data_IF_786972455505
#
_entry.id   IF_786972455505
#
_cell.length_a   1.000
_cell.length_b   1.000
_cell.length_c   1.000
_cell.angle_alpha   90.00
_cell.angle_beta   90.00
_cell.angle_gamma   90.00
#
_symmetry.space_group_name_H-M   'P 1'
#
loop_
_entity.id
_entity.type
_entity.pdbx_description
1 polymer ?
#
# COMPACT_ATOMS: atom_id res chain seq x y z
N UNK A 1 4.96 4.50 -20.15
CA UNK A 1 4.20 5.62 -18.70
C UNK A 1 4.98 4.82 -17.76
N UNK A 2 6.11 5.85 -17.72
CA UNK A 2 6.77 5.43 -16.36
C UNK A 2 6.26 6.38 -15.23
N UNK A 3 5.18 5.96 -14.47
CA UNK A 3 4.67 6.53 -13.47
C UNK A 3 5.58 6.58 -12.17
N UNK A 4 6.27 7.10 -12.20
CA UNK A 4 7.54 7.27 -10.93
C UNK A 4 7.08 7.82 -9.65
N UNK A 5 5.74 8.43 -9.63
CA UNK A 5 4.45 9.39 -8.20
C UNK A 5 4.83 8.21 -7.23
N UNK A 6 4.91 7.06 -6.73
CA UNK A 6 4.90 5.96 -5.94
C UNK A 6 6.54 5.16 -5.67
N UNK A 7 6.69 5.23 -4.47
CA UNK A 7 7.83 4.60 -4.47
C UNK A 7 7.77 2.79 -3.23
N UNK A 8 8.33 2.65 -3.52
CA UNK A 8 8.06 1.28 -1.99
C UNK A 8 9.33 1.38 -1.50
N UNK A 9 9.45 1.50 0.01
CA UNK A 9 10.29 1.62 0.67
C UNK A 9 10.27 0.27 1.73
N UNK A 10 11.42 -0.36 1.37
CA UNK A 10 11.70 -1.76 2.51
C UNK A 10 11.47 -1.35 3.96
N UNK A 11 10.76 -1.31 4.86
CA UNK A 11 11.00 -0.89 6.23
C UNK A 11 11.36 -2.46 6.95
N UNK A 12 11.11 -3.40 7.30
CA UNK A 12 11.44 -4.66 7.89
C UNK A 12 11.53 -6.10 7.34
N UNK A 13 12.31 -6.82 7.65
CA UNK A 13 12.40 -8.12 7.60
C UNK A 13 12.17 -8.97 8.71
N UNK A 14 11.29 -9.79 9.25
CA UNK A 14 11.36 -10.27 10.30
C UNK A 14 12.28 -11.76 9.71
N UNK A 15 13.13 -11.84 10.98
CA UNK A 15 14.54 -12.89 11.05
C UNK A 15 13.69 -14.20 11.00
N UNK A 16 12.11 -13.96 12.23
CA UNK A 16 11.36 -15.31 12.42
C UNK A 16 10.17 -15.63 11.13
N UNK A 17 9.77 -15.05 10.78
CA UNK A 17 8.90 -14.82 9.84
C UNK A 17 9.22 -14.16 8.04
N UNK A 18 9.76 -14.73 7.30
CA UNK A 18 10.30 -13.97 5.59
C UNK A 18 9.65 -13.26 5.32
N UNK A 19 8.40 -12.80 5.90
CA UNK A 19 7.56 -11.42 5.25
C UNK A 19 8.28 -10.73 5.45
N UNK A 20 8.10 -9.54 4.21
CA UNK A 20 8.69 -8.33 3.81
C UNK A 20 7.51 -7.09 3.86
N UNK A 21 7.48 -5.98 4.89
CA UNK A 21 7.49 -5.23 4.83
C UNK A 21 7.51 -3.81 3.97
N UNK A 22 6.88 -3.20 3.06
CA UNK A 22 7.25 -2.30 2.35
C UNK A 22 6.10 -0.53 2.42
N UNK A 23 6.45 0.47 2.67
CA UNK A 23 5.66 1.36 2.94
C UNK A 23 5.62 1.85 1.11
N UNK A 24 4.17 2.01 0.76
CA UNK A 24 4.29 3.59 -0.12
C UNK A 24 4.55 4.63 -0.04
N UNK A 25 5.35 5.12 -0.53
CA UNK A 25 5.63 7.11 -0.44
C UNK A 25 5.35 7.91 -1.82
N UNK A 26 4.77 8.75 -1.27
CA UNK A 26 4.10 9.75 -2.19
C UNK A 26 4.43 10.54 -2.25
N UNK A 27 5.54 11.75 -2.72
CA UNK A 27 6.14 12.91 -2.05
C UNK A 27 6.95 13.11 -0.63
N UNK A 28 7.49 12.15 -0.34
CA UNK A 28 8.41 11.92 1.00
C UNK A 28 7.05 11.54 1.90
N UNK A 29 5.56 10.93 2.15
CA UNK A 29 4.99 10.99 2.99
C UNK A 29 4.89 9.28 2.62
N UNK A 30 4.28 8.65 3.85
CA UNK A 30 3.94 7.61 3.20
C UNK A 30 2.39 7.35 2.92
N UNK A 31 1.62 6.88 2.19
CA UNK A 31 0.54 6.71 1.51
C UNK A 31 -0.25 5.55 2.30
N UNK A 32 0.26 4.52 2.44
CA UNK A 32 -0.07 2.73 2.47
C UNK A 32 1.47 2.18 2.76
N UNK A 33 0.55 0.78 2.78
CA UNK A 33 1.60 -0.56 3.12
C UNK A 33 1.34 -1.44 2.15
N UNK A 34 2.61 -2.47 1.76
CA UNK A 34 2.50 -3.54 1.30
C UNK A 34 3.39 -4.37 2.24
N UNK A 35 2.27 -5.93 2.08
CA UNK A 35 3.39 -6.62 3.03
C UNK A 35 3.35 -7.94 2.21
N UNK A 36 4.06 -8.23 2.19
CA UNK A 36 4.73 -9.88 1.14
C UNK A 36 4.49 -10.54 2.61
N UNK A 37 3.82 -11.55 2.33
CA UNK A 37 3.38 -12.92 3.27
C UNK A 37 4.55 -14.06 2.96
N UNK A 38 5.34 -14.37 3.16
CA UNK A 38 5.59 -15.81 2.67
C UNK A 38 5.73 -17.16 3.38
N UNK A 39 4.64 -16.92 5.13
CA UNK A 39 4.41 -17.96 5.43
C UNK A 39 2.43 -18.28 6.29
N UNK A 40 2.17 -18.67 6.31
CA UNK A 40 2.08 -20.28 6.09
C UNK A 40 2.41 -20.49 4.11
N UNK A 41 1.47 -19.56 3.27
CA UNK A 41 1.46 -20.00 2.21
C UNK A 41 1.69 -18.24 1.62
N UNK A 42 2.15 -18.19 0.28
CA UNK A 42 2.26 -17.08 -0.01
C UNK A 42 1.15 -15.97 -0.24
N UNK A 43 1.43 -14.81 0.22
CA UNK A 43 0.23 -14.09 -0.32
C UNK A 43 0.51 -12.15 0.23
N UNK A 44 0.48 -11.21 -0.91
CA UNK A 44 0.49 -9.88 -0.69
C UNK A 44 -0.59 -8.91 0.24
N UNK A 45 -0.69 -8.30 1.13
CA UNK A 45 -1.76 -7.78 1.53
C UNK A 45 -1.65 -6.43 0.95
N UNK A 46 -1.80 -5.13 0.89
CA UNK A 46 -1.80 -4.24 0.89
C UNK A 46 -3.30 -3.22 1.30
N UNK A 47 -2.69 -1.89 1.90
CA UNK A 47 -3.32 -1.09 2.35
C UNK A 47 -3.36 0.23 2.05
N UNK A 48 -4.17 1.20 1.72
CA UNK A 48 -4.08 2.68 1.51
C UNK A 48 -4.44 3.43 2.90
N UNK A 49 -3.36 4.00 3.29
CA UNK A 49 -3.54 4.80 4.52
C UNK A 49 -2.94 6.57 3.89
N UNK A 50 -4.81 6.84 3.80
CA UNK A 50 -4.59 8.54 2.99
C UNK A 50 -4.03 9.62 3.90
N UNK A 51 -3.63 10.16 3.10
CA UNK A 51 -2.87 11.50 3.84
C UNK A 51 -4.04 12.24 4.30
N UNK A 52 -4.83 12.48 3.93
CA UNK A 52 -6.57 13.29 4.15
C UNK A 52 -6.60 12.85 5.00
N UNK A 53 -7.28 14.39 5.46
CA UNK A 53 -8.53 13.89 6.88
C UNK A 53 -9.58 12.34 6.77
N UNK A 54 -9.21 11.43 7.43
CA UNK A 54 -10.38 10.52 7.72
C UNK A 54 -10.96 9.89 5.89
N UNK A 55 -10.12 9.06 5.50
CA UNK A 55 -10.89 7.51 4.53
C UNK A 55 -12.09 7.49 5.69
N UNK A 56 -13.33 6.75 4.71
CA UNK A 56 -14.60 6.34 5.37
C UNK A 56 -14.18 4.69 5.72
N UNK A 57 -12.62 4.39 5.68
CA UNK A 57 -12.41 3.20 5.80
C UNK A 57 -11.03 2.87 5.83
N UNK A 58 -10.69 1.62 6.61
CA UNK A 58 -9.67 1.42 5.90
C UNK A 58 -9.62 0.37 4.47
N UNK A 59 -8.89 0.98 3.77
CA UNK A 59 -9.21 0.49 2.55
C UNK A 59 -7.98 -0.60 1.87
N UNK A 60 -8.08 -2.01 2.35
CA UNK A 60 -6.64 -2.95 2.36
C UNK A 60 -7.57 -3.93 1.75
N UNK A 61 -6.69 -4.87 0.98
CA UNK A 61 -7.14 -5.79 0.21
C UNK A 61 -5.87 -6.76 0.20
N UNK A 62 -5.90 -8.14 -0.61
CA UNK A 62 -4.90 -9.26 -0.95
C UNK A 62 -4.63 -9.24 -1.83
N UNK A 63 -3.44 -9.78 -2.85
CA UNK A 63 -3.37 -9.88 -3.59
C UNK A 63 -1.96 -10.96 -3.89
N UNK A 64 -2.04 -12.29 -4.85
CA UNK A 64 -1.30 -13.21 -5.40
C UNK A 64 0.22 -12.63 -5.46
N UNK A 65 0.35 -11.73 -5.70
CA UNK A 65 2.14 -10.73 -5.80
C UNK A 65 2.27 -9.31 -5.23
N UNK A 66 3.30 -9.04 -5.70
CA UNK A 66 3.79 -7.72 -5.30
C UNK A 66 3.41 -6.51 -6.20
N UNK A 67 3.70 -6.68 -7.33
CA UNK A 67 2.96 -6.36 -8.70
C UNK A 67 1.23 -6.18 -8.70
N UNK A 68 0.81 -6.95 -8.58
CA UNK A 68 -0.67 -7.25 -8.39
C UNK A 68 -1.48 -6.10 -7.21
N UNK A 69 -0.44 -6.81 -6.38
CA UNK A 69 -1.09 -5.72 -5.26
C UNK A 69 -0.59 -4.13 -5.34
N UNK A 70 0.50 -3.61 -6.01
CA UNK A 70 0.87 -2.32 -6.34
C UNK A 70 -0.25 -1.94 -7.35
N UNK A 71 -0.91 -3.05 -8.14
CA UNK A 71 -2.23 -1.86 -8.93
C UNK A 71 -3.01 -2.02 -8.61
N UNK A 72 -3.27 -2.81 -7.89
CA UNK A 72 -4.79 -2.54 -7.15
C UNK A 72 -4.83 -1.79 -6.06
N UNK A 73 -3.69 -1.30 -4.97
CA UNK A 73 -3.06 -0.26 -4.29
C UNK A 73 -3.81 0.88 -5.07
N UNK A 74 -2.88 0.79 -6.18
CA UNK A 74 -2.74 2.45 -7.29
C UNK A 74 -4.51 2.61 -7.73
N UNK A 75 -5.60 0.71 -7.76
CA UNK A 75 -6.45 1.28 -8.23
C UNK A 75 -7.65 2.07 -7.30
N UNK A 76 -6.92 1.66 -5.73
CA UNK A 76 -7.40 2.31 -4.82
C UNK A 76 -7.32 3.56 -4.14
N UNK A 77 -5.92 3.46 -4.51
CA UNK A 77 -5.85 5.34 -4.23
C UNK A 77 -6.36 5.96 -5.06
N UNK A 78 -6.49 5.90 -6.32
CA UNK A 78 -7.31 6.64 -7.12
C UNK A 78 -8.99 7.18 -6.75
N UNK A 79 -8.90 6.14 -6.30
CA UNK A 79 -10.60 6.23 -6.07
C UNK A 79 -10.83 7.07 -4.57
N UNK A 80 -9.60 6.71 -3.80
CA UNK A 80 -9.43 7.56 -2.25
C UNK A 80 -9.40 9.14 -2.81
N UNK A 81 -8.16 9.48 -3.55
CA UNK A 81 -7.70 10.90 -4.33
C UNK A 81 -8.69 11.11 -5.02
N UNK A 82 -9.80 10.75 -5.73
CA UNK A 82 -10.99 11.48 -6.33
C UNK A 82 -12.06 11.51 -5.39
N UNK A 83 -11.72 11.46 -4.01
CA UNK A 83 -13.03 11.21 -3.28
C UNK A 83 -12.85 12.59 -2.61
N UNK A 84 -14.19 13.16 -1.83
CA UNK A 84 -14.48 13.77 -1.12
C UNK A 84 -13.24 14.09 0.00
N UNK A 85 -12.18 14.75 -0.12
CA UNK A 85 -11.54 15.09 1.14
C UNK A 85 -12.74 16.30 1.93
N UNK A 86 -12.58 15.42 3.26
CA UNK A 86 -12.86 16.33 4.27
C UNK A 86 -11.38 18.01 4.68
N UNK A 87 -11.95 19.10 4.91
CA UNK A 87 -11.08 19.96 4.98
C UNK A 87 -10.17 19.59 6.01
N UNK A 88 -9.24 19.92 5.82
CA UNK A 88 -7.60 19.61 6.76
C UNK A 88 -7.97 20.09 8.51
#
# INVERSE_FOLDING_TARGET
MNDTRFRLRRIKSNPVDPSQIYRVMLDGRTVGTIIEHKLPSYHVTWSVTAIVGRPPGVQNGMAASIEAAMDAWREMWEKVEAGPHGPP
#
